data_IF_100035548258
#
_entry.id   IF_100035548258
#
_cell.length_a   1.000
_cell.length_b   1.000
_cell.length_c   1.000
_cell.angle_alpha   90.00
_cell.angle_beta   90.00
_cell.angle_gamma   90.00
#
_symmetry.space_group_name_H-M   'P 1'
#
loop_
_entity.id
_entity.type
_entity.pdbx_description
1 polymer ?
#
# COMPACT_ATOMS: atom_id res chain seq x y z
N UNK A 1 6.33 -13.57 -16.65
CA UNK A 1 7.18 -12.89 -16.17
C UNK A 1 6.55 -12.88 -14.88
N UNK A 2 7.94 -12.71 -13.67
CA UNK A 2 7.42 -12.62 -12.62
C UNK A 2 6.55 -11.25 -11.46
N UNK A 3 5.58 -11.00 -11.28
CA UNK A 3 4.90 -10.13 -10.61
C UNK A 3 4.65 -9.94 -9.18
N UNK A 4 4.98 -8.92 -8.42
CA UNK A 4 4.21 -8.65 -7.43
C UNK A 4 3.34 -7.88 -6.80
N UNK A 5 2.11 -8.35 -6.21
CA UNK A 5 1.23 -7.36 -5.53
C UNK A 5 1.96 -6.58 -4.04
N UNK A 6 2.29 -6.45 -3.50
CA UNK A 6 2.71 -5.56 -2.34
C UNK A 6 1.31 -5.12 -1.39
N UNK A 7 0.94 -5.50 -0.16
CA UNK A 7 0.08 -5.23 0.51
C UNK A 7 0.25 -4.58 1.72
N UNK A 8 0.29 -3.47 2.66
CA UNK A 8 0.84 -2.83 3.60
C UNK A 8 -0.34 -2.86 4.59
N UNK A 9 -0.36 -2.98 5.84
CA UNK A 9 -1.18 -2.88 6.93
C UNK A 9 -2.45 -2.04 7.03
N UNK A 10 -2.38 -1.12 6.32
CA UNK A 10 -3.48 -0.33 6.11
C UNK A 10 -4.32 -0.27 4.88
N UNK A 11 -4.17 -1.44 4.26
CA UNK A 11 -4.58 -1.38 2.79
C UNK A 11 -5.50 -2.96 2.62
N UNK A 12 -6.12 -3.07 3.67
CA UNK A 12 -6.37 -4.82 3.53
C UNK A 12 -8.00 -4.68 3.14
N UNK A 13 -7.82 -4.30 1.82
CA UNK A 13 -9.41 -4.28 1.39
C UNK A 13 -9.93 -4.73 0.40
N UNK A 14 -11.27 -5.25 0.83
CA UNK A 14 -11.74 -6.36 0.11
C UNK A 14 -11.72 -6.63 -1.43
N UNK A 15 -11.85 -5.45 -1.75
CA UNK A 15 -11.37 -5.43 -3.44
C UNK A 15 -10.03 -4.71 -3.82
N UNK A 16 -9.17 -5.31 -3.07
CA UNK A 16 -7.52 -4.45 -3.87
C UNK A 16 -7.11 -4.48 -4.70
N UNK A 17 -7.01 -2.80 -5.21
CA UNK A 17 -7.31 -2.72 -7.42
C UNK A 17 -5.50 -3.58 -7.67
N UNK A 18 -4.68 -3.92 -6.39
CA UNK A 18 -3.33 -4.40 -7.22
C UNK A 18 -3.25 -5.85 -7.47
N UNK A 19 -4.57 -6.65 -6.58
CA UNK A 19 -4.54 -7.77 -6.86
C UNK A 19 -5.10 -8.79 -8.34
N UNK A 20 -4.12 -9.48 -8.51
CA UNK A 20 -4.52 -10.19 -9.67
C UNK A 20 -3.73 -11.67 -9.66
N UNK A 21 -4.91 -12.49 -9.92
CA UNK A 21 -4.72 -13.97 -10.42
C UNK A 21 -3.33 -14.44 -11.33
N UNK A 22 -2.32 -15.07 -10.75
CA UNK A 22 -1.13 -15.35 -11.08
C UNK A 22 -0.03 -14.70 -10.50
N UNK A 23 -0.25 -13.60 -10.08
CA UNK A 23 0.46 -12.84 -9.29
C UNK A 23 0.60 -13.05 -7.93
N UNK A 24 1.83 -13.15 -7.44
CA UNK A 24 2.17 -12.85 -6.25
C UNK A 24 1.96 -12.35 -5.36
N UNK A 25 0.84 -12.39 -3.70
CA UNK A 25 0.46 -11.55 -3.45
C UNK A 25 1.36 -11.40 -1.98
N UNK A 26 2.33 -10.23 -2.13
CA UNK A 26 2.72 -10.26 -0.50
C UNK A 26 2.17 -9.71 0.61
N UNK A 27 1.86 -9.98 1.97
CA UNK A 27 1.52 -9.52 3.07
C UNK A 27 2.93 -8.84 3.82
N UNK A 28 2.88 -7.55 4.29
CA UNK A 28 3.97 -7.55 4.64
C UNK A 28 3.75 -6.25 6.09
N UNK A 29 4.21 -6.80 7.08
CA UNK A 29 4.12 -6.04 8.45
C UNK A 29 5.06 -5.20 8.59
N UNK A 30 5.14 -4.18 7.95
CA UNK A 30 5.65 -3.43 7.31
C UNK A 30 6.53 -2.48 8.34
N UNK A 31 7.81 -2.57 8.41
CA UNK A 31 8.35 -1.36 9.72
C UNK A 31 8.04 -0.07 10.32
N UNK A 32 7.32 0.82 9.29
CA UNK A 32 6.86 2.06 9.29
C UNK A 32 5.67 1.35 10.41
N UNK A 33 4.90 0.61 9.89
CA UNK A 33 3.61 0.62 11.42
C UNK A 33 3.90 -0.20 12.32
N UNK A 34 4.91 -0.95 12.19
CA UNK A 34 5.25 -1.50 13.52
C UNK A 34 6.32 -1.62 14.27
N UNK A 35 7.33 -0.93 13.58
CA UNK A 35 8.98 -0.86 14.65
C UNK A 35 9.23 0.86 14.68
N UNK A 36 8.46 1.66 13.56
CA UNK A 36 9.12 3.29 13.97
C UNK A 36 8.91 4.04 15.56
N UNK A 37 8.08 3.46 15.95
CA UNK A 37 7.93 4.10 16.91
C UNK A 37 7.50 2.82 18.08
N UNK A 38 7.48 3.38 19.67
CA UNK A 38 6.93 2.56 20.41
C UNK A 38 5.29 2.63 20.24
N UNK A 39 4.97 2.24 19.62
CA UNK A 39 3.36 2.55 19.23
C UNK A 39 2.70 1.25 20.34
N UNK A 40 1.36 1.73 20.89
CA UNK A 40 0.40 0.78 21.71
C UNK A 40 0.13 -0.57 21.07
N UNK A 41 0.60 -1.28 22.49
CA UNK A 41 0.75 -3.29 21.74
C UNK A 41 -0.80 -3.06 20.88
N UNK A 42 -2.29 -2.68 21.53
CA UNK A 42 -3.18 -2.89 21.02
C UNK A 42 -3.48 -2.40 19.86
N UNK A 43 -2.55 -1.66 19.24
CA UNK A 43 -2.33 -1.42 18.18
C UNK A 43 -2.23 -1.86 17.07
N UNK A 44 -0.71 -2.82 17.63
CA UNK A 44 -0.31 -3.85 17.15
C UNK A 44 -0.79 -5.13 17.08
N UNK A 45 -1.59 -5.43 17.99
CA UNK A 45 -2.13 -6.63 18.23
C UNK A 45 -3.19 -6.18 17.31
N UNK A 46 -4.00 -5.35 16.63
CA UNK A 46 -4.69 -4.82 16.07
C UNK A 46 -4.30 -5.50 14.43
N UNK A 47 -3.15 -4.34 13.68
CA UNK A 47 -2.56 -4.69 12.84
C UNK A 47 -2.30 -6.36 12.44
N UNK A 48 -1.61 -6.85 13.06
CA UNK A 48 -1.40 -8.45 13.15
C UNK A 48 -2.56 -9.62 12.88
N UNK A 49 -3.89 -9.07 13.84
CA UNK A 49 -4.81 -10.16 13.75
C UNK A 49 -5.53 -9.82 12.68
N UNK A 50 -5.78 -8.35 12.03
CA UNK A 50 -6.43 -7.94 11.05
C UNK A 50 -5.66 -8.52 9.45
N UNK A 51 -4.29 -8.51 9.60
CA UNK A 51 -3.36 -8.77 8.36
C UNK A 51 -3.90 -10.26 8.32
N UNK A 52 -3.24 -11.21 9.51
CA UNK A 52 -3.56 -12.67 9.33
C UNK A 52 -4.87 -13.27 8.59
N UNK A 53 -5.87 -12.26 9.37
CA UNK A 53 -7.30 -12.89 8.64
C UNK A 53 -7.70 -12.29 7.56
N UNK A 54 -6.55 -11.43 6.83
CA UNK A 54 -7.04 -10.77 5.25
C UNK A 54 -5.94 -12.06 4.62
N UNK A 55 -5.05 -12.66 4.60
CA UNK A 55 -4.13 -13.69 4.48
C UNK A 55 -4.93 -14.59 4.51
N UNK A 56 -5.69 -15.54 5.35
CA UNK A 56 -6.96 -16.00 5.49
C UNK A 56 -7.68 -16.06 4.31
N UNK A 57 -8.61 -14.99 4.07
CA UNK A 57 -9.44 -14.47 3.59
C UNK A 57 -8.76 -14.56 1.76
N UNK A 58 -7.63 -14.40 1.85
CA UNK A 58 -6.75 -14.32 0.26
C UNK A 58 -7.02 -15.54 -0.33
N UNK A 59 -6.28 -16.43 0.70
CA UNK A 59 -5.97 -17.81 0.38
C UNK A 59 -7.56 -18.43 -0.11
N UNK A 60 -8.43 -18.70 1.25
CA UNK A 60 -9.36 -18.84 0.86
C UNK A 60 -10.47 -18.50 -0.85
N UNK A 61 -10.16 -17.31 -1.23
CA UNK A 61 -10.59 -16.92 -2.22
C UNK A 61 -9.42 -17.56 -3.54
N UNK A 62 -8.50 -18.17 -3.37
CA UNK A 62 -7.63 -18.67 -4.09
C UNK A 62 -6.44 -17.73 -4.55
N UNK A 63 -5.79 -16.93 -3.51
CA UNK A 63 -4.49 -15.98 -4.84
C UNK A 63 -3.40 -16.91 -3.58
N UNK A 64 -2.03 -16.91 -4.27
CA UNK A 64 -0.90 -17.17 -3.34
C UNK A 64 -0.65 -15.97 -2.68
N UNK A 65 -0.39 -16.12 -1.77
CA UNK A 65 0.06 -15.14 -0.40
C UNK A 65 1.11 -15.91 0.18
N UNK A 66 2.14 -14.64 0.27
CA UNK A 66 3.43 -14.81 0.97
C UNK A 66 3.03 -13.56 2.21
N UNK A 67 3.16 -14.37 3.56
CA UNK A 67 3.15 -13.16 4.52
C UNK A 67 4.50 -12.87 5.17
N UNK A 68 5.04 -11.24 5.43
CA UNK A 68 6.40 -11.34 6.09
C UNK A 68 6.03 -10.93 7.57
N UNK A 69 6.42 -11.48 8.21
CA UNK A 69 5.97 -11.05 10.08
C UNK A 69 7.28 -10.06 9.98
N UNK A 70 6.73 -8.95 11.03
CA UNK A 70 7.29 -7.96 11.48
C UNK A 70 8.64 -8.59 11.96
N UNK A 71 9.31 -9.23 12.31
CA UNK A 71 10.74 -10.02 12.31
C UNK A 71 11.54 -10.70 11.19
N UNK A 72 10.50 -10.58 10.40
CA UNK A 72 11.27 -10.70 8.64
C UNK A 72 12.17 -9.83 8.75
N UNK A 73 13.36 -9.31 8.06
CA UNK A 73 14.18 -8.78 7.36
C UNK A 73 13.68 -8.06 6.42
N UNK A 74 12.83 -9.13 5.51
CA UNK A 74 11.89 -8.44 4.30
C UNK A 74 10.42 -7.48 4.87
N UNK A 75 10.45 -7.24 6.37
CA UNK A 75 9.34 -6.34 6.44
C UNK A 75 9.54 -4.79 6.23
N UNK A 76 11.02 -4.63 6.27
CA UNK A 76 11.48 -2.97 5.51
C UNK A 76 11.23 -3.75 4.07
N UNK A 77 10.18 -2.48 3.39
CA UNK A 77 9.53 -2.65 1.85
C UNK A 77 11.18 -2.56 0.72
N UNK A 78 12.23 -1.68 1.47
CA UNK A 78 13.51 -1.76 1.00
C UNK A 78 14.04 -3.06 0.83
N UNK A 79 14.33 -3.91 1.42
CA UNK A 79 15.20 -5.28 1.64
C UNK A 79 14.01 -5.84 0.99
N UNK A 80 12.99 -6.03 1.23
CA UNK A 80 12.10 -6.59 0.04
C UNK A 80 12.40 -6.19 -1.23
N UNK A 81 11.88 -5.15 -1.78
CA UNK A 81 12.61 -4.78 -3.34
C UNK A 81 13.88 -5.47 -3.67
N UNK A 82 15.11 -5.21 -2.67
CA UNK A 82 16.14 -5.94 -3.34
C UNK A 82 16.03 -7.40 -3.48
N UNK A 83 15.17 -8.45 -2.37
CA UNK A 83 14.86 -9.53 -2.79
C UNK A 83 13.86 -9.96 -3.87
N UNK A 84 12.99 -8.81 -4.27
CA UNK A 84 12.36 -9.16 -5.61
C UNK A 84 12.86 -9.30 -6.68
N UNK A 85 14.14 -8.27 -6.70
CA UNK A 85 14.76 -7.94 -7.76
C UNK A 85 15.74 -9.12 -8.09
N UNK A 86 16.28 -9.45 -6.99
CA UNK A 86 17.61 -10.72 -6.93
C UNK A 86 16.57 -11.88 -7.47
N UNK A 87 15.21 -12.25 -7.26
CA UNK A 87 14.36 -13.37 -7.45
C UNK A 87 13.52 -13.43 -8.86
N UNK A 88 14.23 -12.37 -10.06
CA UNK A 88 13.81 -12.13 -11.35
C UNK A 88 12.18 -11.48 -11.35
N UNK A 89 11.83 -10.78 -10.35
CA UNK A 89 10.48 -9.83 -10.28
C UNK A 89 11.03 -8.81 -11.48
N UNK A 90 9.68 -8.42 -12.42
CA UNK A 90 9.93 -7.26 -13.05
C UNK A 90 9.09 -6.53 -12.74
N UNK A 91 8.13 -6.73 -12.29
CA UNK A 91 7.05 -5.05 -11.38
C UNK A 91 6.52 -5.63 -10.28
N UNK A 92 6.41 -4.32 -9.74
CA UNK A 92 5.68 -4.29 -8.26
C UNK A 92 4.28 -3.55 -8.42
N UNK A 93 3.28 -4.18 -7.82
CA UNK A 93 1.71 -3.75 -7.98
C UNK A 93 1.65 -2.90 -6.86
N UNK A 94 1.10 -2.03 -6.25
CA UNK A 94 0.70 -1.49 -4.95
C UNK A 94 -1.12 -0.53 -5.04
N UNK A 95 -1.30 -0.39 -4.31
CA UNK A 95 -2.26 0.97 -4.23
C UNK A 95 -1.49 2.38 -3.19
N UNK A 96 -1.77 3.31 -4.06
CA UNK A 96 -1.24 4.56 -2.97
C UNK A 96 -0.92 4.51 -1.78
N UNK A 97 0.12 4.65 -1.14
CA UNK A 97 0.41 4.03 -0.01
C UNK A 97 0.02 5.44 0.91
N UNK A 98 -0.29 6.21 0.80
CA UNK A 98 -0.52 7.45 1.28
C UNK A 98 0.03 7.68 2.59
N UNK A 99 1.67 7.72 2.27
CA UNK A 99 2.48 7.62 3.43
C UNK A 99 3.87 8.23 2.53
N UNK A 100 4.66 9.22 2.93
CA UNK A 100 5.56 9.80 1.87
C UNK A 100 6.97 9.10 2.68
N UNK A 101 7.39 8.60 3.49
CA UNK A 101 8.33 7.99 3.45
C UNK A 101 8.27 6.44 2.84
N UNK A 102 7.23 5.76 3.01
CA UNK A 102 7.14 4.76 2.42
C UNK A 102 7.12 4.85 0.88
N UNK A 103 6.73 6.19 0.50
CA UNK A 103 6.26 5.84 -0.95
C UNK A 103 7.51 5.93 -1.52
N UNK A 104 8.39 6.90 -0.63
CA UNK A 104 10.29 7.46 -0.94
C UNK A 104 10.74 6.35 -1.31
N UNK A 105 10.51 5.26 -0.19
CA UNK A 105 11.43 3.76 -0.02
C UNK A 105 11.08 3.45 -1.32
N UNK A 106 10.07 2.90 -1.69
CA UNK A 106 9.52 2.01 -2.53
C UNK A 106 10.39 2.77 -4.26
N UNK A 107 9.66 4.47 -4.36
CA UNK A 107 10.02 4.48 -5.36
C UNK A 107 11.67 4.44 -5.21
N UNK A 108 12.38 4.52 -4.54
CA UNK A 108 14.08 4.82 -4.45
C UNK A 108 14.49 3.55 -5.07
N UNK A 109 14.44 2.66 -4.39
CA UNK A 109 14.62 1.52 -4.36
C UNK A 109 14.16 0.67 -5.21
N UNK A 110 12.95 1.26 -6.07
CA UNK A 110 12.06 0.04 -7.54
C UNK A 110 13.17 0.97 -8.45
N UNK A 111 13.38 1.87 -8.55
CA UNK A 111 14.28 2.63 -9.61
C UNK A 111 15.71 2.72 -9.00
N UNK A 112 16.62 2.47 -8.68
CA UNK A 112 18.01 1.49 -8.13
C UNK A 112 18.23 0.00 -8.46
N UNK A 113 16.97 -0.45 -8.57
CA UNK A 113 17.35 -2.11 -8.92
C UNK A 113 16.18 -2.25 -10.27
N UNK A 114 15.91 -1.17 -11.19
CA UNK A 114 15.17 -1.13 -12.41
C UNK A 114 13.75 -2.24 -12.29
N UNK A 115 13.25 -1.83 -11.27
CA UNK A 115 12.03 -2.88 -10.79
C UNK A 115 11.09 -1.83 -11.15
N UNK A 116 10.29 -2.28 -12.45
CA UNK A 116 9.23 -1.77 -12.60
C UNK A 116 7.90 -1.50 -11.78
N UNK A 117 6.98 -0.50 -11.74
CA UNK A 117 6.23 -0.07 -10.60
C UNK A 117 4.95 0.42 -11.15
N UNK A 118 3.93 -0.46 -10.97
CA UNK A 118 2.33 0.14 -11.08
C UNK A 118 1.93 0.63 -9.71
N UNK A 119 1.47 1.66 -9.75
CA UNK A 119 0.41 2.51 -8.57
C UNK A 119 -1.02 2.65 -8.85
N UNK A 120 -2.41 2.42 -8.24
CA UNK A 120 -3.25 1.89 -8.05
C UNK A 120 -3.91 3.27 -7.36
N UNK A 121 -4.92 3.70 -7.38
CA UNK A 121 -5.79 5.04 -6.39
C UNK A 121 -5.77 4.05 -4.94
N UNK A 122 -5.86 4.51 -4.13
CA UNK A 122 -6.23 4.30 -3.05
C UNK A 122 -7.08 4.25 -2.45
N UNK A 123 -8.66 3.15 -2.24
CA UNK A 123 -9.33 2.91 -1.99
C UNK A 123 -9.70 3.53 -0.45
N UNK A 124 -8.94 3.94 0.36
CA UNK A 124 -9.20 4.81 1.13
C UNK A 124 -9.23 6.04 1.28
N UNK A 125 -9.72 6.95 0.00
CA UNK A 125 -9.78 8.01 -0.09
C UNK A 125 -11.51 8.04 -1.25
N UNK A 126 -12.51 8.79 -0.93
CA UNK A 126 -13.16 9.27 -2.77
C UNK A 126 -13.33 9.81 -3.49
N UNK A 127 -11.52 10.30 -3.37
CA UNK A 127 -11.01 11.40 -4.32
C UNK A 127 -9.65 11.09 -4.72
N UNK A 128 -8.87 11.06 -5.21
CA UNK A 128 -7.73 11.73 -6.24
C UNK A 128 -7.08 12.56 -5.90
N UNK A 129 -5.96 12.83 -6.01
CA UNK A 129 -5.18 13.81 -6.18
C UNK A 129 -5.56 14.92 -7.78
N UNK A 130 -5.44 13.60 -8.75
CA UNK A 130 -6.31 14.20 -10.00
C UNK A 130 -7.46 15.35 -10.01
N UNK A 131 -8.48 14.27 -9.10
CA UNK A 131 -9.91 14.93 -9.34
C UNK A 131 -9.72 16.48 -8.40
N UNK A 132 -9.20 16.41 -7.58
CA UNK A 132 -9.27 17.73 -6.41
C UNK A 132 -8.67 18.96 -6.80
N UNK A 133 -7.90 19.11 -7.71
CA UNK A 133 -6.92 19.49 -8.51
C UNK A 133 -7.35 20.89 -9.21
N UNK A 134 -8.86 20.53 -9.75
CA UNK A 134 -9.79 21.49 -9.99
C UNK A 134 -9.85 22.71 -8.85
N UNK A 135 -9.96 22.42 -7.79
CA UNK A 135 -10.98 23.01 -6.84
C UNK A 135 -9.60 23.84 -6.25
N UNK A 136 -8.55 22.98 -5.85
CA UNK A 136 -7.40 23.37 -4.74
C UNK A 136 -6.62 24.39 -5.65
N UNK A 137 -6.16 24.13 -7.25
CA UNK A 137 -5.32 25.12 -7.61
C UNK A 137 -5.45 26.36 -8.02
N UNK A 138 -6.89 26.56 -7.98
CA UNK A 138 -7.37 28.09 -8.29
C UNK A 138 -7.25 28.84 -7.06
N UNK A 139 -6.89 28.10 -6.23
CA UNK A 139 -7.49 29.15 -4.43
C UNK A 139 -6.05 29.26 -4.20
N UNK A 140 -6.07 30.78 -3.31
CA UNK A 140 -4.94 31.11 -2.49
C UNK A 140 -5.28 30.40 -0.51
N UNK A 141 -6.41 30.41 -0.78
CA UNK A 141 -6.86 30.26 0.68
C UNK A 141 -7.75 28.80 0.58
N UNK A 142 -7.80 28.10 1.63
CA UNK A 142 -8.32 26.12 1.72
C UNK A 142 -9.40 26.79 3.07
N UNK A 143 -10.93 26.31 2.84
CA UNK A 143 -11.61 25.91 3.35
C UNK A 143 -12.50 24.71 3.73
N UNK A 144 -12.02 24.36 4.47
CA UNK A 144 -12.79 23.10 4.64
C UNK A 144 -14.44 22.94 4.63
N UNK A 145 -15.04 23.81 4.78
CA UNK A 145 -16.74 23.72 4.50
C UNK A 145 -16.78 23.96 3.09
N UNK A 146 -16.26 24.75 2.35
CA UNK A 146 -16.12 25.03 0.90
C UNK A 146 -15.74 24.05 0.03
N UNK A 147 -15.31 23.13 0.50
CA UNK A 147 -14.52 21.27 -0.05
C UNK A 147 -15.37 20.92 -0.03
N UNK A 148 -15.97 20.72 1.27
CA UNK A 148 -17.05 19.95 1.59
C UNK A 148 -18.42 20.12 0.51
N UNK A 149 -18.97 21.30 0.92
CA UNK A 149 -19.91 21.76 -0.43
C UNK A 149 -19.99 21.21 -1.71
N UNK A 150 -18.81 21.51 -2.56
CA UNK A 150 -18.25 21.40 -3.53
C UNK A 150 -18.11 19.60 -3.39
N UNK A 151 -17.87 19.18 -2.55
CA UNK A 151 -17.65 17.64 -2.51
C UNK A 151 -19.28 16.42 -3.03
N UNK A 152 -20.21 17.70 -2.12
CA UNK A 152 -21.43 17.02 -1.99
C UNK A 152 -22.45 17.62 -3.23
N UNK A 153 -21.76 18.21 -4.11
CA UNK A 153 -22.66 18.70 -5.17
C UNK A 153 -21.98 17.68 -6.13
N UNK A 154 -20.80 16.87 -6.30
CA UNK A 154 -20.58 16.19 -6.96
C UNK A 154 -20.92 14.62 -6.97
N UNK A 155 -21.52 14.30 -5.88
CA UNK A 155 -22.50 13.20 -5.48
C UNK A 155 -23.35 13.15 -4.21
#
# INVERSE_FOLDING_TARGET
MKEACIIFPHQLFKAHPALKKGRLTILVEENLFFRQYNFHQKKLVLHRASMKAYEVYLKAIGFEVNYLETTDQRADVRELIVWLANNNFLSVFYADVVDDWLSEHITQCCHKFNLERTVFDTPNFLNTLSSVKGFFDKKKTYFQTAFYIDQRKQR
#
